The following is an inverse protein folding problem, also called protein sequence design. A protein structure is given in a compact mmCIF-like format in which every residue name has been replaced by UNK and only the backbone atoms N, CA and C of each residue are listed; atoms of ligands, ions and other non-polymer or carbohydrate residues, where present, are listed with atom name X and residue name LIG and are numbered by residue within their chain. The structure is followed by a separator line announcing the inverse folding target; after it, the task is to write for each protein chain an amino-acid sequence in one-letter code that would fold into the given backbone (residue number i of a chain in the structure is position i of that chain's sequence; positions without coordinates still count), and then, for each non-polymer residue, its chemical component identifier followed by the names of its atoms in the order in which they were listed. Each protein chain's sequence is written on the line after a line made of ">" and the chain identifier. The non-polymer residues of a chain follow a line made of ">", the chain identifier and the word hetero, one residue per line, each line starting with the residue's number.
data_IF_183309310697
#
_entry.id   IF_183309310697
#
_cell.length_a   1.000
_cell.length_b   1.000
_cell.length_c   1.000
_cell.angle_alpha   90.00
_cell.angle_beta   90.00
_cell.angle_gamma   90.00
#
_symmetry.space_group_name_H-M   'P 1'
#
loop_
_entity.id
_entity.type
_entity.pdbx_description
1 polymer ?
#
# COMPACT_ATOMS: atom_id res chain seq x y z
N UNK A 1 -5.34 -15.26 19.97
CA UNK A 1 -5.07 -16.12 19.60
C UNK A 1 -5.49 -15.50 18.13
N UNK A 2 -5.16 -15.92 16.76
CA UNK A 2 -5.52 -14.97 15.98
C UNK A 2 -7.22 -15.44 15.40
N UNK A 3 -8.03 -14.79 15.24
CA UNK A 3 -9.66 -15.20 14.95
C UNK A 3 -9.75 -14.34 13.93
N UNK A 4 -8.81 -14.14 13.24
CA UNK A 4 -8.83 -14.11 11.38
C UNK A 4 -7.42 -13.39 11.19
N UNK A 5 -7.26 -13.74 9.70
CA UNK A 5 -5.74 -13.48 9.12
C UNK A 5 -6.00 -13.48 7.87
N UNK A 6 -5.75 -12.47 6.91
CA UNK A 6 -5.59 -12.10 5.51
C UNK A 6 -4.48 -11.68 5.18
N UNK A 7 -4.06 -11.98 4.09
CA UNK A 7 -2.97 -11.50 3.22
C UNK A 7 -3.22 -10.87 1.58
N UNK A 8 -3.44 -9.51 1.68
CA UNK A 8 -3.47 -9.36 0.53
C UNK A 8 -3.17 -10.15 -0.95
N UNK A 9 -3.94 -10.30 -1.52
CA UNK A 9 -3.38 -11.00 -2.89
C UNK A 9 -2.03 -9.81 -4.09
N UNK A 10 -0.73 -10.25 -3.75
CA UNK A 10 -0.43 -9.41 -4.70
C UNK A 10 -0.25 -9.18 -5.95
N UNK A 11 -1.22 -8.71 -6.46
CA UNK A 11 -1.37 -8.17 -8.27
C UNK A 11 0.05 -7.42 -9.20
N UNK A 12 0.37 -7.25 -8.28
CA UNK A 12 1.35 -6.03 -9.04
C UNK A 12 2.44 -6.25 -10.23
N UNK A 13 2.19 -7.08 -10.60
CA UNK A 13 2.49 -7.74 -12.33
C UNK A 13 3.22 -6.29 -12.87
N UNK A 14 2.35 -5.51 -13.25
CA UNK A 14 2.90 -4.35 -14.19
C UNK A 14 3.59 -3.51 -13.52
N UNK A 15 3.96 -3.43 -12.08
CA UNK A 15 4.91 -2.75 -11.49
C UNK A 15 6.54 -3.45 -11.44
N UNK A 16 6.05 -5.16 -10.95
CA UNK A 16 7.46 -5.63 -12.01
C UNK A 16 7.78 -5.21 -13.31
N UNK A 17 6.88 -5.41 -13.87
CA UNK A 17 6.93 -5.04 -15.24
C UNK A 17 8.12 -3.61 -15.47
N UNK A 18 6.99 -2.73 -14.87
CA UNK A 18 7.75 -0.99 -15.05
C UNK A 18 9.30 -1.13 -14.73
N UNK A 19 9.22 -1.40 -13.47
CA UNK A 19 10.79 -1.50 -12.50
C UNK A 19 11.72 -2.41 -13.38
N UNK A 20 11.38 -3.49 -14.28
CA UNK A 20 12.50 -4.15 -14.99
C UNK A 20 12.53 -3.59 -16.23
N UNK A 21 11.75 -3.04 -17.02
CA UNK A 21 11.69 -1.83 -18.04
C UNK A 21 12.57 -0.86 -17.95
N UNK A 22 12.70 0.03 -16.73
CA UNK A 22 13.51 1.03 -15.83
C UNK A 22 14.85 0.93 -15.78
N UNK A 23 15.24 -1.02 -15.25
CA UNK A 23 16.27 -1.38 -15.22
C UNK A 23 17.01 -1.68 -16.37
N UNK A 24 16.23 -2.10 -17.24
CA UNK A 24 17.06 -2.39 -18.79
C UNK A 24 17.33 -1.01 -19.42
N UNK A 25 16.50 -0.09 -19.33
CA UNK A 25 16.63 0.72 -20.23
C UNK A 25 17.78 1.74 -19.53
N UNK A 26 18.01 1.91 -18.30
CA UNK A 26 19.26 2.46 -17.75
C UNK A 26 20.36 1.46 -17.68
N UNK A 27 20.66 0.27 -18.39
CA UNK A 27 21.60 -0.72 -18.35
C UNK A 27 21.87 -0.06 -19.98
N UNK A 28 20.86 -0.30 -20.70
CA UNK A 28 21.04 -0.37 -22.45
C UNK A 28 21.66 1.71 -22.41
N UNK A 29 21.34 2.33 -22.09
CA UNK A 29 21.95 4.02 -21.64
C UNK A 29 23.88 3.86 -21.30
N UNK A 30 23.59 3.28 -20.00
CA UNK A 30 25.10 3.16 -19.58
C UNK A 30 25.96 2.61 -20.78
N UNK A 31 25.87 1.32 -21.31
CA UNK A 31 25.99 0.20 -22.50
C UNK A 31 26.45 1.55 -23.79
N UNK A 32 25.27 2.11 -24.04
CA UNK A 32 25.66 2.89 -25.01
C UNK A 32 26.67 4.07 -25.06
N UNK A 33 26.65 4.78 -23.40
CA UNK A 33 27.59 5.61 -22.91
C UNK A 33 29.24 5.06 -23.02
N UNK A 34 29.23 3.78 -23.04
CA UNK A 34 30.73 2.82 -22.47
C UNK A 34 30.69 2.57 -24.32
N UNK A 35 29.83 2.35 -25.10
CA UNK A 35 30.85 2.16 -26.68
C UNK A 35 30.92 3.55 -27.52
N UNK A 36 30.21 4.35 -27.06
CA UNK A 36 30.33 5.21 -27.88
C UNK A 36 30.84 6.17 -27.12
N UNK A 37 32.22 6.61 -27.20
CA UNK A 37 33.23 7.34 -26.09
C UNK A 37 33.39 8.58 -26.76
N UNK A 38 33.25 8.98 -27.73
CA UNK A 38 33.19 10.25 -28.58
C UNK A 38 31.37 11.44 -28.12
N UNK A 39 30.56 10.77 -27.70
CA UNK A 39 29.54 11.18 -27.13
C UNK A 39 29.45 12.44 -26.44
N UNK A 40 28.96 13.09 -27.17
CA UNK A 40 29.00 14.88 -26.47
C UNK A 40 27.94 15.08 -25.27
N UNK A 41 28.39 14.97 -24.05
CA UNK A 41 26.65 14.74 -23.32
C UNK A 41 26.96 13.25 -22.43
N UNK A 42 27.79 12.57 -22.58
CA UNK A 42 28.16 11.23 -21.69
C UNK A 42 27.17 11.06 -20.22
N UNK A 43 27.27 12.30 -19.71
CA UNK A 43 27.57 12.54 -17.75
C UNK A 43 26.17 12.81 -17.68
N UNK A 44 25.56 13.45 -18.61
CA UNK A 44 23.41 13.99 -19.33
C UNK A 44 23.37 12.04 -19.00
N UNK A 45 23.66 11.21 -19.82
CA UNK A 45 23.02 9.93 -19.76
C UNK A 45 23.43 9.23 -18.76
N UNK A 46 24.65 8.88 -18.08
CA UNK A 46 25.03 8.80 -16.94
C UNK A 46 23.80 9.00 -15.67
N UNK A 47 23.62 9.86 -15.62
CA UNK A 47 22.81 10.78 -14.53
C UNK A 47 21.35 10.44 -14.88
N UNK A 48 20.74 9.84 -15.90
CA UNK A 48 19.83 9.40 -16.66
C UNK A 48 19.15 7.76 -16.11
N UNK A 49 20.23 7.17 -16.52
CA UNK A 49 20.58 6.08 -16.16
C UNK A 49 20.75 5.61 -14.45
N UNK A 50 21.22 6.58 -13.85
CA UNK A 50 21.18 6.00 -12.35
C UNK A 50 20.05 6.62 -11.88
N UNK A 51 19.06 7.60 -11.96
CA UNK A 51 18.07 8.28 -11.53
C UNK A 51 16.98 7.08 -12.14
N UNK A 52 17.23 6.17 -13.39
CA UNK A 52 16.28 5.05 -13.69
C UNK A 52 16.40 3.98 -12.70
N UNK A 53 17.77 3.79 -12.32
CA UNK A 53 17.67 2.69 -11.36
C UNK A 53 17.40 3.13 -10.35
N UNK A 54 17.30 4.44 -9.67
CA UNK A 54 17.19 4.70 -8.42
C UNK A 54 15.52 4.81 -8.43
N UNK A 55 14.51 5.18 -9.51
CA UNK A 55 13.02 4.63 -9.31
C UNK A 55 13.12 3.29 -9.15
N UNK A 56 13.78 2.82 -10.25
CA UNK A 56 13.26 1.08 -10.00
C UNK A 56 13.38 0.34 -8.68
N UNK A 57 14.58 1.08 -8.06
CA UNK A 57 14.75 0.46 -6.74
C UNK A 57 14.03 0.85 -5.72
N UNK A 58 13.56 2.31 -6.02
CA UNK A 58 12.34 2.69 -5.12
C UNK A 58 10.93 2.06 -5.34
N UNK A 59 10.70 1.41 -6.39
CA UNK A 59 9.27 1.21 -6.78
C UNK A 59 9.62 -0.87 -6.39
N UNK A 60 10.24 -0.96 -6.66
CA UNK A 60 10.68 -2.51 -5.96
C UNK A 60 11.17 -2.75 -4.77
N UNK A 61 11.44 -1.65 -4.10
CA UNK A 61 11.22 -1.94 -2.53
C UNK A 61 10.10 -1.82 -1.71
N UNK A 62 9.74 -0.52 -2.46
CA UNK A 62 8.24 -0.05 -1.80
C UNK A 62 6.72 -1.00 -1.84
N UNK A 63 7.15 -1.66 -3.21
CA UNK A 63 5.40 -2.05 -3.99
C UNK A 63 5.92 -3.23 -4.62
N UNK A 64 6.74 -4.31 -4.45
CA UNK A 64 7.23 -5.19 -4.76
C UNK A 64 7.55 -6.35 -3.66
N UNK A 65 8.33 -5.48 -2.71
CA UNK A 65 8.93 -6.48 -1.50
C UNK A 65 8.23 -6.10 0.01
N UNK A 66 7.38 -5.04 -0.27
CA UNK A 66 6.30 -4.86 0.80
C UNK A 66 5.30 -5.72 0.81
N UNK A 67 5.31 -6.57 2.35
CA UNK A 67 3.30 -6.91 2.14
C UNK A 67 2.90 -6.89 3.31
N UNK A 68 1.38 -6.88 3.27
CA UNK A 68 0.71 -6.03 4.51
C UNK A 68 -0.28 -7.72 5.34
N UNK A 69 -0.48 -8.02 6.19
CA UNK A 69 -1.09 -8.73 6.95
C UNK A 69 -2.07 -8.21 7.55
N UNK A 70 -3.52 -8.25 7.44
CA UNK A 70 -4.56 -7.92 8.60
C UNK A 70 -4.96 -8.92 9.17
N UNK A 71 -5.19 -9.13 10.31
CA UNK A 71 -5.41 -10.05 11.32
C UNK A 71 -6.20 -9.32 12.79
N UNK A 72 -7.23 -9.71 12.96
CA UNK A 72 -8.06 -9.86 14.15
C UNK A 72 -7.79 -10.41 15.45
N UNK A 73 -7.39 -10.07 16.50
CA UNK A 73 -6.71 -10.72 17.45
C UNK A 73 -7.33 -10.80 18.58
N UNK A 74 -7.70 -11.74 19.16
CA UNK A 74 -8.57 -11.76 20.33
C UNK A 74 -7.28 -10.94 21.63
N UNK A 75 -8.03 -10.40 22.56
CA UNK A 75 -6.67 -9.75 23.89
C UNK A 75 -7.83 -9.83 25.05
N UNK A 76 -7.36 -9.28 26.17
CA UNK A 76 -8.30 -9.68 27.47
C UNK A 76 -9.25 -8.36 27.76
N UNK A 77 -9.23 -7.49 26.65
CA UNK A 77 -10.31 -5.90 26.02
C UNK A 77 -10.95 -6.46 25.50
N UNK A 78 -11.53 -7.59 24.56
CA UNK A 78 -11.76 -7.52 23.34
C UNK A 78 -10.84 -7.96 22.26
N UNK A 79 -11.33 -7.82 21.16
CA UNK A 79 -10.67 -8.12 19.47
C UNK A 79 -9.76 -7.08 19.44
N UNK A 80 -9.09 -6.91 18.63
CA UNK A 80 -7.88 -5.79 17.95
C UNK A 80 -7.96 -6.07 16.51
N UNK A 81 -7.95 -4.89 15.39
CA UNK A 81 -7.75 -5.10 14.15
C UNK A 81 -6.13 -4.61 14.22
N UNK A 82 -5.58 -5.91 13.80
CA UNK A 82 -3.86 -5.31 13.59
C UNK A 82 -3.81 -5.53 11.85
N UNK A 83 -2.77 -4.14 11.66
CA UNK A 83 -1.99 -4.36 10.65
C UNK A 83 -0.49 -4.38 10.37
N UNK A 84 -0.11 -6.10 10.26
CA UNK A 84 1.49 -5.98 10.11
C UNK A 84 2.24 -5.95 8.73
N UNK A 85 3.18 -5.22 8.84
CA UNK A 85 4.04 -4.63 7.77
C UNK A 85 4.64 -5.99 7.27
N UNK A 86 5.47 -7.02 6.49
CA UNK A 86 5.86 -8.30 6.22
C UNK A 86 7.11 -7.45 4.99
N UNK A 87 8.52 -7.32 5.65
CA UNK A 87 9.45 -6.96 4.66
C UNK A 87 10.20 -7.98 4.97
N UNK A 88 10.80 -8.76 4.01
CA UNK A 88 11.71 -9.70 3.97
C UNK A 88 12.01 -10.63 5.08
N UNK A 89 10.77 -11.07 5.52
CA UNK A 89 10.69 -12.23 6.49
C UNK A 89 10.53 -11.35 8.04
N UNK A 90 10.71 -10.09 7.66
CA UNK A 90 10.44 -9.03 9.46
C UNK A 90 8.89 -8.88 9.50
N UNK A 91 8.53 -8.94 10.47
CA UNK A 91 7.11 -8.44 10.39
C UNK A 91 7.17 -7.37 11.72
N UNK A 92 6.52 -6.22 11.47
CA UNK A 92 6.30 -5.21 12.09
C UNK A 92 4.72 -5.14 12.10
N UNK A 93 3.88 -4.82 13.93
CA UNK A 93 3.12 -4.51 13.33
C UNK A 93 2.42 -2.61 13.25
N UNK A 94 2.31 -1.84 12.43
CA UNK A 94 2.02 -0.77 11.91
C UNK A 94 0.83 0.19 12.06
N UNK A 95 0.05 -0.70 12.53
CA UNK A 95 -1.41 -0.20 12.94
C UNK A 95 -2.10 -1.17 14.11
N UNK A 96 -2.77 -0.94 14.99
CA UNK A 96 -3.33 -2.11 15.80
C UNK A 96 -4.54 -0.46 16.78
N UNK A 97 -6.03 -1.60 16.42
CA UNK A 97 -6.71 -0.41 16.97
C UNK A 97 -8.01 -1.32 17.20
N UNK A 98 -8.39 -1.25 18.64
CA UNK A 98 -9.46 -2.17 19.26
C UNK A 98 -10.73 -2.01 18.25
N UNK A 99 -11.49 -3.43 17.89
CA UNK A 99 -12.53 -3.44 17.23
C UNK A 99 -13.94 -2.13 17.53
N UNK A 100 -13.87 -2.18 18.91
CA UNK A 100 -14.95 -1.26 19.67
C UNK A 100 -14.73 0.48 19.01
N UNK A 101 -13.50 0.53 18.41
CA UNK A 101 -13.31 2.21 18.37
C UNK A 101 -13.54 1.91 17.00
N UNK A 102 -13.72 1.16 15.85
CA UNK A 102 -14.13 1.38 14.83
C UNK A 102 -15.54 1.71 15.18
N UNK A 103 -15.87 2.84 14.33
CA UNK A 103 -17.07 3.46 14.03
C UNK A 103 -17.47 3.24 12.51
N UNK A 104 -17.16 3.14 11.97
CA UNK A 104 -18.04 3.30 10.51
C UNK A 104 -16.70 2.09 9.37
N UNK A 105 -17.34 1.43 8.58
CA UNK A 105 -16.26 1.03 7.56
C UNK A 105 -17.56 1.82 6.13
N UNK A 106 -16.46 1.44 4.86
CA UNK A 106 -16.95 2.06 3.44
C UNK A 106 -16.70 1.02 2.81
N UNK A 107 -17.03 0.09 1.89
CA UNK A 107 -16.82 -0.41 0.54
C UNK A 107 -16.85 0.57 -0.72
N UNK A 108 -15.82 1.03 -0.77
CA UNK A 108 -15.55 1.77 -2.08
C UNK A 108 -14.89 1.13 -3.16
N UNK A 109 -15.98 1.27 -4.82
CA UNK A 109 -15.29 0.90 -5.94
C UNK A 109 -14.79 1.17 -6.71
N UNK A 110 -13.75 1.12 -7.62
CA UNK A 110 -13.21 1.70 -8.24
C UNK A 110 -13.60 3.11 -8.97
N UNK A 111 -12.64 3.99 -8.75
CA UNK A 111 -13.04 5.35 -9.13
C UNK A 111 -14.55 6.20 -9.17
N UNK A 112 -14.77 5.53 -7.93
CA UNK A 112 -15.88 6.40 -6.69
C UNK A 112 -15.14 7.33 -5.89
N UNK A 113 -14.92 8.63 -6.68
CA UNK A 113 -14.28 9.86 -6.02
C UNK A 113 -15.11 10.52 -5.17
N UNK A 114 -16.67 10.23 -5.21
CA UNK A 114 -17.47 11.13 -4.30
C UNK A 114 -17.61 10.26 -2.87
N UNK A 115 -17.51 8.62 -2.71
CA UNK A 115 -17.90 8.52 -1.67
C UNK A 115 -15.79 8.60 -0.95
N UNK A 116 -14.66 8.73 -1.68
CA UNK A 116 -13.74 8.78 -1.46
C UNK A 116 -13.63 10.38 -0.58
N UNK A 117 -14.01 11.28 -1.16
CA UNK A 117 -13.91 12.95 -0.87
C UNK A 117 -15.06 12.70 0.64
N UNK A 118 -15.83 12.02 0.43
CA UNK A 118 -17.01 12.12 1.68
C UNK A 118 -16.43 11.40 3.35
N UNK A 119 -15.29 10.03 2.70
CA UNK A 119 -14.98 9.89 3.83
C UNK A 119 -13.50 10.72 4.19
N UNK A 120 -13.02 11.29 3.32
CA UNK A 120 -11.73 12.38 4.10
C UNK A 120 -12.72 13.43 4.48
N UNK A 121 -13.88 14.08 4.31
CA UNK A 121 -14.32 15.38 4.84
C UNK A 121 -14.86 14.53 6.20
N UNK A 122 -15.25 13.47 6.36
CA UNK A 122 -16.02 12.92 8.03
C UNK A 122 -14.44 12.79 8.91
N UNK A 123 -13.10 12.65 8.30
CA UNK A 123 -12.13 13.12 9.47
C UNK A 123 -11.88 14.27 9.47
N UNK A 124 -12.60 15.28 8.90
CA UNK A 124 -12.04 17.30 8.82
C UNK A 124 -10.96 17.39 9.42
N UNK A 125 -9.93 16.68 8.69
CA UNK A 125 -8.27 16.93 9.11
C UNK A 125 -7.65 15.74 9.73
N UNK A 126 -7.89 15.05 9.95
CA UNK A 126 -7.63 13.85 11.10
C UNK A 126 -6.67 12.87 10.32
N UNK A 127 -6.02 12.23 10.79
CA UNK A 127 -5.33 11.26 10.35
C UNK A 127 -5.82 10.10 9.32
N UNK A 128 -4.60 10.20 7.70
CA UNK A 128 -5.07 9.35 7.12
C UNK A 128 -4.39 8.15 6.70
N UNK A 129 -4.30 6.94 6.95
CA UNK A 129 -3.70 5.86 6.66
C UNK A 129 -3.76 5.20 5.57
N UNK A 130 -2.94 4.86 4.60
CA UNK A 130 -3.00 3.70 3.99
C UNK A 130 -2.13 2.88 3.87
N UNK A 131 -2.96 1.45 4.31
CA UNK A 131 -2.23 0.21 4.53
C UNK A 131 -2.68 -0.89 3.44
N UNK A 132 -2.41 -0.66 2.23
CA UNK A 132 -2.26 -1.21 1.02
C UNK A 132 -1.94 -0.75 0.41
N UNK A 133 -0.55 -0.99 0.02
CA UNK A 133 0.46 -0.49 -1.34
C UNK A 133 0.17 -1.55 -2.28
N UNK A 134 -0.86 -2.20 -2.34
CA UNK A 134 -1.00 -3.14 -3.95
C UNK A 134 -1.31 -1.69 -5.19
N UNK A 135 -0.30 -1.55 -5.43
CA UNK A 135 -0.36 -0.21 -6.41
C UNK A 135 -0.57 -1.22 -7.68
N UNK A 136 -1.79 -1.72 -8.09
CA UNK A 136 -2.36 -1.10 -8.88
C UNK A 136 -2.34 0.72 -8.78
N UNK A 137 -1.54 0.75 -10.00
CA UNK A 137 -2.09 2.31 -10.39
C UNK A 137 -3.62 2.90 -10.94
N UNK A 138 -4.61 1.28 -10.77
CA UNK A 138 -5.73 1.86 -11.45
C UNK A 138 -6.71 1.27 -10.49
N UNK A 139 -7.15 2.32 -9.42
CA UNK A 139 -8.66 1.67 -8.73
C UNK A 139 -9.24 0.58 -8.92
N UNK A 140 -8.88 -0.27 -7.53
CA UNK A 140 -9.35 -1.05 -7.26
C UNK A 140 -10.20 -1.42 -6.06
N UNK A 141 -11.14 -1.82 -6.34
CA UNK A 141 -12.32 -1.89 -4.64
C UNK A 141 -11.47 -2.05 -3.43
N UNK A 142 -11.93 -1.22 -2.40
CA UNK A 142 -10.93 -0.54 -1.34
C UNK A 142 -11.96 -0.76 -0.16
N UNK A 143 -11.84 -1.44 0.73
CA UNK A 143 -12.19 -1.17 2.05
C UNK A 143 -11.82 0.46 3.38
N UNK A 144 -12.36 1.22 3.27
CA UNK A 144 -12.05 2.26 4.64
C UNK A 144 -12.78 1.77 5.75
N UNK A 145 -11.73 1.79 7.01
CA UNK A 145 -12.03 1.93 8.49
C UNK A 145 -12.48 3.31 8.60
N UNK A 146 -13.20 3.62 9.47
CA UNK A 146 -13.35 5.10 10.10
C UNK A 146 -13.13 4.86 11.30
N UNK A 147 -11.92 4.96 12.05
CA UNK A 147 -12.19 4.76 13.72
C UNK A 147 -11.27 5.89 14.64
N UNK A 148 -11.63 5.71 16.05
CA UNK A 148 -11.34 6.69 17.06
C UNK A 148 -10.29 6.06 17.45
N UNK A 149 -8.71 6.64 17.17
CA UNK A 149 -7.28 6.60 18.11
C UNK A 149 -7.10 7.31 18.33
N UNK A 150 -7.51 7.77 19.65
CA UNK A 150 -6.95 8.74 21.04
C UNK A 150 -7.69 9.93 20.73
N UNK A 151 -9.00 9.81 20.80
CA UNK A 151 -9.78 10.99 20.49
C UNK A 151 -9.49 12.17 18.85
N UNK A 152 -9.07 10.90 18.40
CA UNK A 152 -8.57 11.62 16.76
C UNK A 152 -9.15 10.68 15.92
N UNK A 153 -10.21 11.65 14.96
CA UNK A 153 -10.29 10.24 13.67
C UNK A 153 -9.63 10.18 12.68
N UNK A 154 -9.31 8.74 12.17
CA UNK A 154 -8.62 8.28 11.54
C UNK A 154 -9.30 7.10 10.47
N UNK A 155 -8.81 7.74 9.15
CA UNK A 155 -9.60 6.95 7.88
C UNK A 155 -8.20 6.15 7.66
N UNK A 156 -8.56 4.92 7.76
CA UNK A 156 -7.45 3.73 7.24
C UNK A 156 -8.07 3.09 5.97
N UNK A 157 -7.46 3.12 5.01
CA UNK A 157 -7.47 2.31 3.27
C UNK A 157 -7.40 0.88 3.69
N UNK A 158 -7.81 -0.40 3.31
CA UNK A 158 -7.20 -1.61 3.23
C UNK A 158 -7.81 -1.68 1.61
N UNK A 159 -6.77 -3.02 1.54
CA UNK A 159 -7.36 -4.01 0.35
C UNK A 159 -8.69 -4.63 0.23
N UNK A 160 -9.75 -4.87 -0.59
CA UNK A 160 -11.53 -5.50 -0.18
C UNK A 160 -10.51 -6.90 0.09
N UNK A 161 -11.49 -7.60 0.28
CA UNK A 161 -11.43 -9.01 0.84
C UNK A 161 -13.46 -9.47 1.35
N UNK A 162 -13.75 -9.92 0.79
CA UNK A 162 -14.71 -10.64 0.84
C UNK A 162 -15.00 -11.24 2.86
N UNK A 163 -13.94 -11.85 3.28
CA UNK A 163 -14.27 -11.96 4.67
C UNK A 163 -14.03 -10.79 5.35
N UNK A 164 -13.47 -10.27 5.23
CA UNK A 164 -12.91 -8.83 6.01
C UNK A 164 -14.11 -7.86 6.04
N UNK A 165 -14.93 -7.63 4.60
CA UNK A 165 -16.00 -7.39 4.48
C UNK A 165 -17.19 -7.83 5.48
N UNK A 166 -17.20 -8.92 5.05
CA UNK A 166 -18.58 -9.99 6.63
C UNK A 166 -18.27 -9.62 7.91
N UNK A 167 -16.95 -8.84 8.41
CA UNK A 167 -16.74 -8.71 9.81
C UNK A 167 -16.98 -8.15 10.23
N UNK A 168 -17.08 -6.92 9.07
CA UNK A 168 -17.62 -5.51 9.49
C UNK A 168 -18.55 -5.36 8.78
N UNK A 169 -19.18 -6.16 8.53
CA UNK A 169 -20.59 -6.06 8.08
C UNK A 169 -21.84 -6.96 8.98
N UNK A 170 -21.32 -7.44 9.97
CA UNK A 170 -22.30 -7.81 10.68
C UNK A 170 -22.23 -7.27 11.82
N UNK A 171 -21.63 -5.86 12.49
CA UNK A 171 -22.33 -5.14 13.51
C UNK A 171 -22.50 -3.82 12.73
N UNK A 172 -23.85 -3.63 12.50
CA UNK A 172 -24.91 -2.54 12.86
C UNK A 172 -25.91 -2.80 12.81
#
# INVERSE_FOLDING_TARGET
>A
MNLFEFIPPKNNKRLGTISGVLLLGGAVMLLVTYVFDEIMGKWIFQLLATGMFGVSIFLVSRYVMKNFIYAIVSTDGGNDFTVTELQNKKKTTVCRISVSNIERTFVIEPGDKVKEDSVKALIKGGKYKKYNYCADLFDEKCIYILADECGEKVAIRLSWCEELESYFSVEK
#
